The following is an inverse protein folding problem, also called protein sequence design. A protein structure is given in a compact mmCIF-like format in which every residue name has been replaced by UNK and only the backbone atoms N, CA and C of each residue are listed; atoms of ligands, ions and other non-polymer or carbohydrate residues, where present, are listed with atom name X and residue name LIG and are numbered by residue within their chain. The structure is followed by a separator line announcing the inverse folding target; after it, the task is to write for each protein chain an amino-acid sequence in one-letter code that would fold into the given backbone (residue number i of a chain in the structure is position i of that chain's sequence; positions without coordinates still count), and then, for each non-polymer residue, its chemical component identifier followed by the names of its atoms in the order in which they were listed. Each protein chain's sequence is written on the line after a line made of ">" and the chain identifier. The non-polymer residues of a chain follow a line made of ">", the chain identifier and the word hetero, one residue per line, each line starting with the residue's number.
data_IF_636234611493
#
_entry.id   IF_636234611493
#
_cell.length_a   1.000
_cell.length_b   1.000
_cell.length_c   1.000
_cell.angle_alpha   90.00
_cell.angle_beta   90.00
_cell.angle_gamma   90.00
#
_symmetry.space_group_name_H-M   'P 1'
#
loop_
_entity.id
_entity.type
_entity.pdbx_description
1 polymer ?
#
# COMPACT_ATOMS: atom_id res chain seq x y z
N UNK A 1 12.74 24.88 12.99
CA UNK A 1 12.05 25.06 11.46
C UNK A 1 11.21 24.16 11.20
N UNK A 2 9.77 23.74 10.80
CA UNK A 2 9.19 22.81 10.47
C UNK A 2 9.33 23.17 8.64
N UNK A 3 10.07 21.79 8.38
CA UNK A 3 10.00 21.73 6.99
C UNK A 3 8.42 22.18 6.14
N UNK A 4 8.44 22.88 5.35
CA UNK A 4 7.35 22.65 4.84
C UNK A 4 7.09 21.50 3.89
N UNK A 5 6.25 20.33 4.05
CA UNK A 5 6.19 19.41 3.48
C UNK A 5 5.34 20.10 2.54
N UNK A 6 6.01 19.44 1.28
CA UNK A 6 5.45 19.11 0.09
C UNK A 6 4.45 18.44 0.16
N UNK A 7 3.00 18.30 0.54
CA UNK A 7 1.92 17.45 0.55
C UNK A 7 1.40 17.48 -0.67
N UNK A 8 1.81 16.19 -1.60
CA UNK A 8 1.00 15.92 -2.37
C UNK A 8 -0.41 16.14 -2.50
N UNK A 9 -1.06 15.93 -3.87
CA UNK A 9 -2.67 16.30 -3.38
C UNK A 9 -3.29 14.82 -3.04
N UNK A 10 -3.20 14.79 -1.52
CA UNK A 10 -3.72 13.56 -0.73
C UNK A 10 -5.21 12.78 -1.53
N UNK A 11 -5.73 14.26 -2.06
CA UNK A 11 -6.96 13.71 -2.38
C UNK A 11 -7.15 13.07 -3.67
N UNK A 12 -6.05 12.86 -4.09
CA UNK A 12 -5.80 11.90 -5.62
C UNK A 12 -5.63 10.59 -4.99
N UNK A 13 -5.40 10.15 -3.47
CA UNK A 13 -5.36 9.26 -3.02
C UNK A 13 -6.55 8.42 -3.17
N UNK A 14 -6.72 7.30 -3.49
CA UNK A 14 -7.64 6.29 -3.15
C UNK A 14 -7.83 6.55 -1.76
N UNK A 15 -7.26 5.73 -0.54
CA UNK A 15 -6.95 5.89 1.18
C UNK A 15 -7.79 7.28 1.60
N UNK A 16 -7.49 8.18 0.66
CA UNK A 16 -8.41 9.56 1.84
C UNK A 16 -9.48 10.35 0.65
N UNK A 17 -10.26 9.52 -0.22
CA UNK A 17 -11.35 9.79 -1.34
C UNK A 17 -12.49 10.16 -0.33
N UNK A 18 -12.54 11.77 -0.86
CA UNK A 18 -13.79 12.13 -0.05
C UNK A 18 -13.97 12.89 1.01
N UNK A 19 -12.56 12.94 1.86
CA UNK A 19 -12.34 13.74 2.76
C UNK A 19 -11.75 15.01 2.68
N UNK A 20 -11.87 16.06 3.71
CA UNK A 20 -11.16 17.05 3.45
C UNK A 20 -10.09 17.52 3.42
N UNK A 21 -9.50 18.16 3.57
CA UNK A 21 -7.92 18.94 4.23
C UNK A 21 -7.85 18.73 5.33
N UNK A 22 -8.85 19.29 6.18
CA UNK A 22 -8.73 19.06 7.58
C UNK A 22 -9.24 17.92 8.25
N UNK A 23 -9.91 17.55 7.38
CA UNK A 23 -10.14 15.64 8.15
C UNK A 23 -9.02 14.86 7.58
N UNK A 24 -8.39 14.98 6.28
CA UNK A 24 -6.79 14.41 6.24
C UNK A 24 -5.99 14.47 7.22
N UNK A 25 -5.93 15.75 7.53
CA UNK A 25 -5.18 16.34 8.54
C UNK A 25 -5.46 15.73 10.56
N UNK A 26 -6.68 16.11 10.03
CA UNK A 26 -6.96 14.84 11.82
C UNK A 26 -6.55 13.40 11.84
N UNK A 27 -7.03 13.00 10.94
CA UNK A 27 -6.80 11.22 10.56
C UNK A 27 -5.26 11.49 10.88
N UNK A 28 -4.71 12.09 9.88
CA UNK A 28 -3.12 11.74 10.22
C UNK A 28 -2.55 11.75 11.13
N UNK A 29 -2.61 12.76 12.26
CA UNK A 29 -2.12 13.12 13.86
C UNK A 29 -2.66 11.89 14.25
N UNK A 30 -4.43 11.71 14.55
CA UNK A 30 -4.84 10.58 15.02
C UNK A 30 -4.16 9.36 15.08
N UNK A 31 -4.01 8.96 13.52
CA UNK A 31 -3.16 7.41 13.72
C UNK A 31 -1.64 7.73 13.71
N UNK A 32 -0.93 8.79 14.27
CA UNK A 32 -0.06 8.83 14.27
C UNK A 32 1.25 9.05 12.86
N UNK A 33 0.72 9.59 12.15
CA UNK A 33 1.06 9.07 10.46
C UNK A 33 2.29 9.71 9.94
N UNK A 34 3.40 8.91 10.00
CA UNK A 34 4.67 9.03 9.48
C UNK A 34 5.01 9.00 7.82
N UNK A 35 5.50 10.18 7.52
CA UNK A 35 5.94 10.04 6.34
C UNK A 35 7.63 9.83 6.34
N UNK A 36 8.25 8.98 5.91
CA UNK A 36 9.40 8.74 5.93
C UNK A 36 10.21 8.70 4.01
N UNK A 37 11.16 9.20 3.59
CA UNK A 37 12.13 9.30 3.21
C UNK A 37 13.02 8.03 2.87
N UNK A 38 12.79 7.17 2.02
CA UNK A 38 13.58 5.98 1.22
C UNK A 38 15.13 6.35 0.41
N UNK A 39 15.90 6.15 0.31
CA UNK A 39 16.62 6.47 -0.54
C UNK A 39 16.22 4.70 -1.76
N UNK A 40 17.02 4.88 -2.94
CA UNK A 40 16.72 3.97 -4.03
C UNK A 40 17.76 2.76 -3.62
N UNK A 41 17.10 1.56 -3.97
CA UNK A 41 17.81 0.39 -3.70
C UNK A 41 17.99 -0.18 -1.95
N UNK A 42 16.99 0.77 -1.11
CA UNK A 42 16.59 0.44 0.45
C UNK A 42 15.59 -0.55 0.36
N UNK A 43 14.80 -1.00 1.48
CA UNK A 43 13.84 -1.95 1.45
C UNK A 43 13.11 -1.07 2.32
N UNK A 44 11.57 -1.09 2.56
CA UNK A 44 10.49 -0.70 3.55
C UNK A 44 10.87 -1.77 4.19
N UNK A 45 10.18 -3.18 3.75
CA UNK A 45 9.95 -4.28 4.90
C UNK A 45 11.10 -5.50 3.98
N UNK A 46 11.49 -6.45 4.54
CA UNK A 46 11.85 -7.53 4.40
C UNK A 46 10.58 -8.98 4.03
N UNK A 47 11.03 -9.68 3.35
CA UNK A 47 10.10 -10.81 3.46
C UNK A 47 10.65 -11.35 5.21
N UNK A 48 9.65 -12.17 6.09
CA UNK A 48 9.97 -12.09 7.28
C UNK A 48 9.91 -10.99 8.51
N UNK A 49 9.98 -9.76 7.79
CA UNK A 49 9.90 -8.62 9.08
C UNK A 49 8.13 -8.56 9.39
N UNK A 50 7.98 -7.89 10.31
CA UNK A 50 6.64 -7.76 11.26
C UNK A 50 6.03 -6.41 10.47
N UNK A 51 5.10 -6.27 9.93
CA UNK A 51 4.11 -5.14 9.41
C UNK A 51 3.38 -4.78 10.15
N UNK A 52 3.52 -3.34 10.30
CA UNK A 52 2.94 -2.74 11.61
C UNK A 52 1.97 -1.53 10.76
N UNK A 53 2.29 -0.96 9.72
CA UNK A 53 1.71 0.22 9.53
C UNK A 53 1.39 -0.36 7.79
N UNK A 54 0.22 0.72 7.17
CA UNK A 54 -0.25 0.76 6.25
C UNK A 54 0.22 1.71 5.43
N UNK A 55 0.86 1.25 4.23
CA UNK A 55 1.80 2.61 3.28
C UNK A 55 1.16 2.67 2.06
N UNK A 56 1.64 4.17 1.85
CA UNK A 56 1.06 4.47 0.36
C UNK A 56 1.99 5.16 0.52
N UNK A 57 3.01 4.80 -1.35
CA UNK A 57 3.72 5.47 -2.11
C UNK A 57 3.58 7.00 -2.09
N UNK A 58 4.15 8.23 -1.79
CA UNK A 58 3.97 9.74 -2.23
C UNK A 58 4.28 10.20 -3.32
N UNK A 59 5.77 9.47 -3.21
CA UNK A 59 6.13 9.87 -4.32
C UNK A 59 7.39 8.82 -4.50
N UNK A 60 7.48 8.52 -5.67
CA UNK A 60 8.72 7.51 -6.33
C UNK A 60 8.20 6.30 -6.53
N UNK A 61 8.76 4.98 -6.36
CA UNK A 61 8.61 3.99 -7.31
C UNK A 61 8.98 2.65 -6.07
N UNK A 62 8.15 1.68 -5.68
CA UNK A 62 8.49 0.63 -4.66
C UNK A 62 8.23 -0.68 -4.90
N UNK A 63 8.85 -1.67 -5.52
CA UNK A 63 8.56 -3.02 -6.16
C UNK A 63 8.51 -4.03 -4.93
N UNK A 64 7.22 -4.69 -4.88
CA UNK A 64 6.78 -5.98 -4.64
C UNK A 64 7.31 -7.43 -4.84
N UNK A 65 8.24 -7.58 -4.27
CA UNK A 65 9.39 -8.48 -4.69
C UNK A 65 9.22 -10.12 -3.54
N UNK A 66 9.27 -11.40 -4.68
CA UNK A 66 9.45 -12.14 -4.19
C UNK A 66 10.74 -12.95 -4.30
N UNK A 67 11.21 -13.37 -3.46
CA UNK A 67 12.81 -14.19 -3.48
C UNK A 67 12.46 -15.68 -3.04
N UNK A 68 13.12 -16.50 -4.26
CA UNK A 68 12.73 -17.99 -3.92
C UNK A 68 13.92 -18.46 -3.05
N UNK A 69 13.78 -19.39 -3.24
CA UNK A 69 14.70 -20.68 -2.16
C UNK A 69 16.68 -20.86 -2.79
N UNK A 70 16.53 -20.14 -4.34
CA UNK A 70 17.12 -19.84 -4.86
C UNK A 70 17.92 -18.69 -4.91
N UNK A 71 17.43 -17.49 -4.54
CA UNK A 71 17.67 -16.42 -4.37
C UNK A 71 17.56 -16.00 -5.82
N UNK A 72 16.52 -16.33 -6.56
CA UNK A 72 15.72 -15.95 -8.26
C UNK A 72 14.59 -14.39 -7.10
N UNK A 73 14.46 -12.95 -7.54
CA UNK A 73 13.55 -12.07 -7.53
C UNK A 73 13.26 -12.02 -8.63
N UNK A 74 11.23 -12.29 -8.14
CA UNK A 74 10.37 -12.09 -8.61
C UNK A 74 9.76 -10.39 -8.67
N UNK A 75 9.34 -9.86 -9.69
CA UNK A 75 8.64 -8.53 -9.35
C UNK A 75 7.31 -9.12 -8.83
N UNK A 76 6.36 -9.09 -8.61
CA UNK A 76 4.84 -9.05 -8.07
C UNK A 76 3.81 -7.79 -8.64
N UNK A 77 4.18 -6.80 -8.05
CA UNK A 77 3.82 -5.44 -8.66
C UNK A 77 4.82 -4.46 -8.51
N UNK A 78 4.83 -3.43 -9.49
CA UNK A 78 5.35 -2.47 -8.89
C UNK A 78 4.17 -0.78 -8.61
N UNK A 79 4.32 -0.46 -7.74
CA UNK A 79 3.87 0.27 -6.68
C UNK A 79 4.58 1.94 -6.91
N UNK A 80 3.67 2.68 -7.90
CA UNK A 80 4.01 4.13 -7.91
C UNK A 80 3.50 5.12 -7.59
N UNK A 81 3.12 6.64 -7.03
CA UNK A 81 2.67 7.59 -6.48
C UNK A 81 0.94 7.35 -6.72
N UNK A 82 0.36 6.99 -5.03
CA UNK A 82 -0.74 6.77 -4.71
C UNK A 82 -1.10 5.68 -4.83
N UNK A 83 -0.39 4.93 -4.62
CA UNK A 83 -0.17 3.15 -4.32
C UNK A 83 -0.75 3.31 -2.88
N UNK A 84 -1.58 2.27 -2.33
CA UNK A 84 -1.10 1.75 -1.37
C UNK A 84 -0.79 0.61 -1.19
N UNK A 85 -0.23 0.26 -0.14
CA UNK A 85 0.12 -1.57 0.02
C UNK A 85 0.56 -1.96 1.39
N UNK A 86 0.62 -3.29 1.71
CA UNK A 86 0.90 -3.43 3.46
C UNK A 86 -0.74 -3.57 4.06
N UNK A 87 -1.47 -3.34 3.56
CA UNK A 87 -3.09 -3.59 3.87
C UNK A 87 -3.49 -4.81 4.22
N UNK A 88 -2.77 -6.01 3.67
CA UNK A 88 -3.28 -6.82 4.06
C UNK A 88 -3.03 -7.52 5.36
N UNK A 89 -1.92 -6.84 5.98
CA UNK A 89 -1.59 -6.92 6.97
C UNK A 89 -2.40 -6.31 8.73
N UNK A 90 -3.39 -5.51 7.84
CA UNK A 90 -4.47 -4.69 9.24
C UNK A 90 -5.03 -5.92 9.43
N UNK A 91 -5.08 -5.89 10.85
CA UNK A 91 -6.31 -6.64 11.35
C UNK A 91 -5.35 -7.81 12.21
N UNK A 92 -3.90 -8.00 11.75
CA UNK A 92 -2.85 -8.93 12.00
C UNK A 92 -1.94 -9.22 12.46
N UNK A 93 -2.06 -8.40 13.38
CA UNK A 93 -0.98 -7.84 14.58
C UNK A 93 -0.15 -8.86 15.07
N UNK A 94 1.32 -8.87 14.18
CA UNK A 94 2.46 -9.57 14.25
C UNK A 94 2.76 -10.47 13.32
N UNK A 95 1.60 -10.35 12.02
CA UNK A 95 1.84 -11.44 10.99
C UNK A 95 3.50 -11.00 10.08
N UNK A 96 3.85 -11.85 9.98
CA UNK A 96 4.75 -11.19 8.74
C UNK A 96 4.76 -11.39 7.56
N UNK A 97 5.67 -10.28 6.49
CA UNK A 97 5.38 -9.98 5.55
C UNK A 97 5.68 -11.18 4.83
N UNK A 98 5.43 -12.21 3.46
CA UNK A 98 5.68 -12.82 2.50
C UNK A 98 6.52 -12.56 1.56
N UNK A 99 6.44 -11.05 1.21
CA UNK A 99 7.29 -10.35 0.12
C UNK A 99 8.14 -9.23 0.75
N UNK A 100 8.95 -8.92 -0.42
CA UNK A 100 9.77 -7.76 0.18
C UNK A 100 9.08 -6.52 -0.49
N UNK A 101 9.77 -5.07 0.48
CA UNK A 101 9.01 -4.23 0.02
C UNK A 101 10.51 -3.38 -0.76
N UNK A 102 10.79 -3.13 -2.16
CA UNK A 102 11.78 -2.83 -2.52
C UNK A 102 11.83 -1.52 -2.90
N UNK A 103 13.10 -0.81 -3.05
CA UNK A 103 12.53 0.61 -3.34
C UNK A 103 13.76 0.53 -4.70
N UNK A 104 12.33 0.65 -5.72
CA UNK A 104 12.98 1.20 -6.95
C UNK A 104 13.55 2.46 -7.60
N UNK A 105 12.95 3.93 -6.55
CA UNK A 105 14.02 4.85 -6.90
C UNK A 105 13.42 5.90 -5.56
N UNK A 106 14.15 6.95 -5.87
CA UNK A 106 14.48 7.23 -4.33
C UNK A 106 12.57 7.99 -3.72
N UNK A 107 12.06 7.46 -2.41
CA UNK A 107 10.48 7.40 -2.53
C UNK A 107 10.20 8.27 -1.24
N UNK A 108 9.30 8.93 -0.89
CA UNK A 108 8.42 9.43 -0.02
C UNK A 108 7.00 8.31 0.37
N UNK A 109 7.74 7.93 1.66
CA UNK A 109 6.31 7.07 1.84
C UNK A 109 5.48 7.57 3.15
N UNK A 110 3.69 7.65 3.44
CA UNK A 110 3.09 7.73 4.22
C UNK A 110 3.53 6.05 4.86
N UNK A 111 3.36 6.32 6.08
CA UNK A 111 3.08 5.12 6.88
C UNK A 111 2.37 5.27 7.96
N UNK A 112 1.48 4.60 7.96
CA UNK A 112 -0.31 5.19 9.20
C UNK A 112 0.18 3.38 9.89
N UNK A 113 0.27 3.21 11.24
CA UNK A 113 -0.07 2.34 12.18
C UNK A 113 -1.14 2.27 12.62
N UNK A 114 -2.06 1.76 11.81
CA UNK A 114 -3.26 1.85 11.95
C UNK A 114 -3.57 0.44 12.49
N UNK A 115 -2.53 -0.85 12.81
CA UNK A 115 -2.91 -1.67 13.52
C UNK A 115 -3.76 -1.62 15.05
N UNK A 116 -2.74 -0.55 15.83
CA UNK A 116 -3.46 -0.20 17.43
C UNK A 116 -4.87 0.61 17.00
N UNK A 117 -4.94 1.42 16.41
CA UNK A 117 -6.21 2.06 15.82
C UNK A 117 -7.44 1.19 15.36
N UNK A 118 -7.33 0.17 14.50
CA UNK A 118 -8.34 -0.35 14.79
C UNK A 118 -9.04 -1.35 15.70
N UNK A 119 -8.12 -1.18 17.13
CA UNK A 119 -8.52 -1.76 18.32
C UNK A 119 -9.09 -0.67 19.15
N UNK A 120 -8.56 0.52 18.87
CA UNK A 120 -8.89 1.86 19.77
C UNK A 120 -10.88 2.08 19.40
N UNK A 121 -11.39 1.59 20.36
CA UNK A 121 -13.16 1.89 19.94
C UNK A 121 -13.40 2.86 20.64
N UNK A 122 -12.48 4.28 21.07
CA UNK A 122 -12.79 5.20 21.64
C UNK A 122 -13.82 5.81 20.27
N UNK A 123 -14.42 6.45 20.46
CA UNK A 123 -15.32 7.56 19.51
C UNK A 123 -14.75 7.58 18.56
N UNK A 124 -15.21 6.91 17.11
CA UNK A 124 -14.53 6.96 15.98
C UNK A 124 -14.92 8.36 15.24
N UNK A 125 -14.15 9.31 14.89
CA UNK A 125 -14.76 10.75 13.97
C UNK A 125 -15.35 9.86 12.68
N UNK A 126 -16.09 10.85 12.17
CA UNK A 126 -16.38 10.43 10.80
C UNK A 126 -15.35 10.51 9.84
N UNK A 127 -14.18 11.29 9.64
CA UNK A 127 -13.40 11.21 9.04
C UNK A 127 -12.74 9.59 9.24
N UNK A 128 -12.60 9.29 10.68
CA UNK A 128 -11.90 8.22 10.87
C UNK A 128 -12.85 6.91 9.91
N UNK A 129 -14.09 6.78 10.12
CA UNK A 129 -15.28 5.92 9.89
C UNK A 129 -14.74 6.02 8.39
N UNK A 130 -15.14 7.23 7.50
CA UNK A 130 -14.59 7.50 6.13
C UNK A 130 -13.25 6.93 5.69
N UNK A 131 -12.09 6.96 6.39
CA UNK A 131 -10.67 6.10 6.16
C UNK A 131 -10.63 4.38 6.73
N UNK A 132 -11.62 4.23 7.15
CA UNK A 132 -11.89 2.88 7.45
C UNK A 132 -12.78 2.40 6.09
N UNK A 133 -14.08 2.93 5.76
CA UNK A 133 -14.68 2.48 4.67
C UNK A 133 -13.78 2.22 3.33
N UNK A 134 -12.33 3.26 3.08
CA UNK A 134 -11.51 3.49 2.28
C UNK A 134 -10.64 2.66 2.05
N UNK A 135 -10.44 2.05 3.30
CA UNK A 135 -9.07 1.10 3.02
C UNK A 135 -10.02 -0.16 2.55
N UNK A 136 -11.28 -0.44 3.48
CA UNK A 136 -12.05 -1.74 2.98
C UNK A 136 -12.33 -1.53 1.04
N UNK A 137 -12.67 -0.34 0.68
CA UNK A 137 -12.29 -0.09 -0.77
C UNK A 137 -10.97 -0.37 -1.42
N UNK A 138 -10.21 -0.16 -0.88
CA UNK A 138 -8.55 -0.29 -1.38
C UNK A 138 -8.67 -2.22 -1.40
N UNK A 139 -9.02 -2.75 -0.38
CA UNK A 139 -9.04 -4.11 -0.30
C UNK A 139 -9.49 -4.83 -1.23
N UNK A 140 -11.10 -4.24 -1.59
CA UNK A 140 -12.12 -4.96 -2.05
C UNK A 140 -10.95 -4.68 -3.86
N UNK A 141 -10.44 -3.59 -3.92
CA UNK A 141 -9.92 -3.24 -5.40
C UNK A 141 -8.44 -4.30 -5.63
N UNK A 142 -7.82 -4.58 -4.80
CA UNK A 142 -6.93 -5.28 -4.97
C UNK A 142 -7.09 -6.41 -4.80
N UNK A 143 -7.97 -7.12 -4.04
CA UNK A 143 -8.36 -8.61 -4.39
C UNK A 143 -9.15 -8.62 -5.80
N UNK A 144 -9.97 -7.44 -6.31
CA UNK A 144 -10.54 -7.64 -7.60
C UNK A 144 -9.22 -7.89 -8.69
N UNK A 145 -8.09 -7.14 -8.81
CA UNK A 145 -7.04 -7.05 -9.54
C UNK A 145 -6.07 -8.61 -9.09
N UNK A 146 -6.37 -9.40 -8.38
CA UNK A 146 -5.31 -10.45 -7.98
C UNK A 146 -6.62 -11.62 -8.68
N UNK A 147 -7.79 -11.41 -8.86
CA UNK A 147 -8.80 -12.75 -9.33
C UNK A 147 -8.64 -12.11 -10.99
N UNK A 148 -8.26 -11.37 -11.67
CA UNK A 148 -8.22 -10.64 -12.67
C UNK A 148 -6.63 -11.38 -12.87
N UNK A 149 -5.98 -11.22 -12.55
CA UNK A 149 -4.35 -11.90 -13.04
C UNK A 149 -4.24 -13.26 -12.61
N UNK A 150 -5.23 -13.79 -11.52
CA UNK A 150 -5.04 -14.96 -11.82
C UNK A 150 -5.95 -15.70 -12.88
N UNK A 151 -6.90 -15.39 -13.14
CA UNK A 151 -7.60 -15.65 -14.85
C UNK A 151 -6.67 -15.84 -15.34
N UNK A 152 -6.07 -14.93 -15.95
CA UNK A 152 -5.14 -14.69 -17.29
C UNK A 152 -4.09 -15.73 -17.01
N UNK A 153 -3.34 -16.22 -15.51
CA UNK A 153 -2.65 -16.87 -15.23
C UNK A 153 -3.14 -18.54 -15.91
N UNK A 154 -4.36 -18.74 -15.56
CA UNK A 154 -4.69 -19.79 -15.55
C UNK A 154 -5.40 -20.52 -16.86
N UNK A 155 -5.51 -19.40 -17.98
CA UNK A 155 -5.35 -19.71 -19.37
C UNK A 155 -4.46 -21.01 -20.08
N UNK A 156 -4.57 -21.51 -20.68
CA UNK A 156 -4.10 -23.04 -21.40
C UNK A 156 -2.91 -22.71 -21.74
N UNK A 157 -2.93 -21.59 -23.03
CA UNK A 157 -1.97 -21.30 -23.76
C UNK A 157 -1.19 -20.06 -23.59
N UNK A 158 0.24 -19.90 -23.63
CA UNK A 158 0.75 -18.62 -23.62
C UNK A 158 0.07 -17.65 -24.68
N UNK A 159 -0.80 -18.02 -26.20
CA UNK A 159 -1.16 -16.67 -26.88
C UNK A 159 -2.39 -16.45 -26.12
N UNK A 160 -3.16 -17.48 -25.65
CA UNK A 160 -4.22 -17.17 -24.69
C UNK A 160 -4.05 -15.90 -23.22
N UNK A 161 -2.88 -16.53 -22.88
CA UNK A 161 -2.55 -15.67 -21.52
C UNK A 161 -2.29 -14.28 -22.15
N UNK A 162 -1.54 -14.13 -23.32
CA UNK A 162 -1.13 -12.80 -23.76
C UNK A 162 -1.93 -11.88 -23.96
N UNK A 163 -3.53 -12.39 -24.91
CA UNK A 163 -4.44 -11.78 -25.71
C UNK A 163 -5.22 -11.17 -24.80
N UNK A 164 -5.32 -11.62 -23.59
CA UNK A 164 -6.13 -11.74 -22.45
C UNK A 164 -5.26 -10.75 -21.58
N UNK A 165 -3.93 -10.54 -21.11
CA UNK A 165 -3.21 -9.35 -20.99
C UNK A 165 -3.24 -7.70 -21.65
N UNK A 166 -3.52 -7.98 -23.10
CA UNK A 166 -3.32 -6.87 -23.75
C UNK A 166 -5.13 -6.31 -23.76
N UNK A 167 -5.89 -7.31 -23.54
CA UNK A 167 -7.69 -6.64 -23.44
C UNK A 167 -7.87 -6.07 -22.37
N UNK A 168 -7.01 -6.42 -21.02
CA UNK A 168 -6.87 -5.72 -19.48
C UNK A 168 -6.29 -3.87 -19.65
N UNK A 169 -5.37 -3.17 -20.61
CA UNK A 169 -4.87 -2.12 -21.10
C UNK A 169 -5.67 -1.50 -21.84
#
# INVERSE_FOLDING_TARGET
>A
MAAKVFIPNFMDIPLFQGLEREEISEVLQRFHALIKHFPKSDYIYLAGDCVENLCVVLEGTVQMIKEDIWGEKSIIANLGAGSVFAENFLGKLGDRSVVSYFVASDSEILMLPLGRALYDVSAPSKASQRLMCNIVSVLADNNTRLIEKTEILCKKTLRSKILAYLEQE
#
